data_IF_277597928285
#
_entry.id   IF_277597928285
#
_cell.length_a   1.000
_cell.length_b   1.000
_cell.length_c   1.000
_cell.angle_alpha   90.00
_cell.angle_beta   90.00
_cell.angle_gamma   90.00
#
_symmetry.space_group_name_H-M   'P 1'
#
loop_
_entity.id
_entity.type
_entity.pdbx_description
1 polymer ?
#
# COMPACT_ATOMS: atom_id res chain seq x y z
N UNK A 1 -5.85 -14.27 4.09
CA UNK A 1 -6.00 -12.70 5.13
C UNK A 1 -5.86 -12.27 4.21
N UNK A 2 -6.36 -10.72 3.52
CA UNK A 2 -6.24 -9.52 2.79
C UNK A 2 -4.58 -8.96 3.22
N UNK A 3 -4.10 -9.00 2.23
CA UNK A 3 -2.64 -8.17 1.92
C UNK A 3 -2.51 -6.81 1.53
N UNK A 4 -2.98 -5.78 1.74
CA UNK A 4 -2.44 -5.00 0.81
C UNK A 4 -0.99 -4.71 0.84
N UNK A 5 0.03 -3.87 -0.16
CA UNK A 5 1.10 -3.60 -0.41
C UNK A 5 1.49 -2.40 -0.64
N UNK A 6 1.83 -1.68 0.71
CA UNK A 6 2.11 -0.11 -0.28
C UNK A 6 3.55 -0.19 -1.45
N UNK A 7 3.54 0.41 -2.19
CA UNK A 7 4.48 1.22 -3.20
C UNK A 7 4.86 2.45 -3.44
N UNK A 8 5.95 3.02 -3.47
CA UNK A 8 6.52 3.81 -3.82
C UNK A 8 6.91 3.96 -5.02
N UNK A 9 6.62 5.36 -5.82
CA UNK A 9 7.59 5.43 -7.54
C UNK A 9 8.96 5.92 -7.15
N UNK A 10 10.28 5.08 -7.86
CA UNK A 10 11.25 5.46 -7.80
C UNK A 10 11.84 6.81 -8.59
N UNK A 11 10.56 7.67 -9.24
CA UNK A 11 10.80 8.45 -9.96
C UNK A 11 9.82 9.61 -10.08
N UNK A 12 9.09 9.45 -8.89
CA UNK A 12 8.10 10.69 -8.22
C UNK A 12 7.77 10.06 -6.90
N UNK A 13 7.14 11.17 -6.20
CA UNK A 13 6.75 11.21 -4.51
C UNK A 13 5.22 10.22 -4.29
N UNK A 14 4.60 9.58 -5.31
CA UNK A 14 3.47 9.16 -5.27
C UNK A 14 3.49 8.10 -4.73
N UNK A 15 2.63 7.57 -3.68
CA UNK A 15 2.66 6.24 -3.14
C UNK A 15 1.21 5.72 -3.15
N UNK A 16 1.28 4.05 -3.34
CA UNK A 16 -0.14 3.54 -3.74
C UNK A 16 -0.23 2.07 -2.95
N UNK A 17 -0.99 1.91 -2.33
CA UNK A 17 -1.18 0.60 -1.97
C UNK A 17 -1.82 -0.15 -3.24
N UNK A 18 -1.59 -1.60 -3.62
CA UNK A 18 -1.90 -3.00 -4.11
C UNK A 18 -2.65 -3.67 -3.45
N UNK A 19 -3.28 -4.51 -3.96
CA UNK A 19 -3.75 -5.88 -3.51
C UNK A 19 -2.51 -7.25 -3.62
N UNK A 20 -1.87 -7.44 -2.92
CA UNK A 20 -1.03 -7.99 -2.92
C UNK A 20 -1.51 -9.77 -3.03
N UNK A 21 -2.56 -9.93 -1.88
CA UNK A 21 -3.52 -11.00 -1.78
C UNK A 21 -4.87 -10.74 -1.29
N UNK A 22 -5.56 -10.75 -2.55
CA UNK A 22 -6.93 -10.65 -1.92
C UNK A 22 -7.94 -11.58 -0.77
N UNK A 23 -8.79 -11.29 -0.42
CA UNK A 23 -9.19 -11.76 0.90
C UNK A 23 -10.46 -12.50 -0.26
N UNK A 24 -10.55 -12.47 -1.35
CA UNK A 24 -11.31 -13.83 -1.60
C UNK A 24 -11.69 -13.52 -3.64
N UNK A 25 -11.68 -14.16 -4.21
CA UNK A 25 -12.15 -13.48 -5.62
C UNK A 25 -12.72 -12.36 -6.23
N UNK A 26 -11.94 -10.92 -7.09
CA UNK A 26 -12.83 -10.07 -7.09
C UNK A 26 -12.62 -9.24 -5.99
N UNK A 27 -11.91 -9.58 -4.61
CA UNK A 27 -12.08 -8.70 -3.72
C UNK A 27 -10.81 -8.12 -3.35
N UNK A 28 -11.29 -6.19 -3.00
CA UNK A 28 -10.32 -5.65 -3.17
C UNK A 28 -10.40 -4.46 -2.10
N UNK A 29 -10.19 -3.00 -2.69
CA UNK A 29 -10.75 -2.00 -1.54
C UNK A 29 -11.69 -1.59 -1.10
N UNK A 30 -12.88 -1.80 -2.81
CA UNK A 30 -14.24 -1.10 -2.20
C UNK A 30 -14.94 -2.06 -1.66
N UNK A 31 -14.83 -3.52 -1.78
CA UNK A 31 -15.93 -4.71 -1.68
C UNK A 31 -15.04 -5.54 -0.68
N UNK A 32 -14.31 -5.63 -0.30
CA UNK A 32 -13.86 -6.36 0.81
C UNK A 32 -13.88 -5.49 2.53
N UNK A 33 -14.79 -6.44 3.28
CA UNK A 33 -15.88 -6.12 4.40
C UNK A 33 -14.15 -5.45 5.30
N UNK A 34 -12.92 -6.26 5.19
CA UNK A 34 -12.35 -6.08 6.21
C UNK A 34 -11.26 -5.07 6.06
N UNK A 35 -11.48 -4.68 4.38
CA UNK A 35 -10.30 -3.34 3.97
C UNK A 35 -11.12 -2.21 3.94
N UNK A 36 -12.94 -2.21 3.48
CA UNK A 36 -13.52 -1.16 4.01
C UNK A 36 -13.52 -0.33 5.09
N UNK A 37 -12.96 0.60 5.44
CA UNK A 37 -12.99 1.56 6.51
C UNK A 37 -12.54 3.11 6.43
N UNK A 38 -12.97 3.72 7.11
CA UNK A 38 -12.39 5.07 7.19
C UNK A 38 -11.29 5.20 6.55
N UNK A 39 -10.42 5.00 6.02
CA UNK A 39 -9.05 5.65 5.84
C UNK A 39 -8.29 4.64 7.14
N UNK A 40 -8.59 3.99 7.57
CA UNK A 40 -7.71 3.35 8.45
C UNK A 40 -7.73 1.57 8.09
N UNK A 41 -7.01 1.17 7.66
CA UNK A 41 -6.34 -0.17 8.16
C UNK A 41 -6.78 -0.83 9.31
N UNK A 42 -7.21 -2.37 8.57
CA UNK A 42 -7.32 -2.93 9.87
C UNK A 42 -6.42 -3.75 10.70
N UNK A 43 -4.81 -3.52 10.08
CA UNK A 43 -4.11 -4.08 10.50
C UNK A 43 -2.70 -3.23 10.35
N UNK A 44 -1.42 -3.29 10.67
CA UNK A 44 -0.34 -2.34 10.15
C UNK A 44 0.16 -3.32 8.98
N UNK A 45 0.78 -2.30 8.63
CA UNK A 45 1.46 -2.56 7.04
C UNK A 45 3.13 -2.61 6.85
N UNK A 46 3.31 -3.46 6.50
CA UNK A 46 4.77 -3.68 6.62
C UNK A 46 5.62 -2.44 5.68
N UNK A 47 6.75 -2.46 5.66
CA UNK A 47 7.57 -1.53 4.87
C UNK A 47 7.36 -1.31 3.48
N UNK A 48 7.23 -0.07 2.80
CA UNK A 48 7.48 0.36 1.85
C UNK A 48 8.13 -0.18 1.09
N UNK A 49 7.81 -0.39 -0.11
CA UNK A 49 8.44 -0.83 -0.97
C UNK A 49 8.28 -0.59 -2.55
N UNK A 50 10.03 -0.18 -2.83
CA UNK A 50 10.42 0.76 -3.79
C UNK A 50 9.31 0.10 -4.91
N UNK A 51 8.64 0.13 -6.30
CA UNK A 51 8.15 0.08 -7.72
C UNK A 51 9.10 0.05 -8.49
N UNK A 52 8.56 -0.41 -9.76
CA UNK A 52 9.27 -0.57 -11.17
C UNK A 52 9.25 0.74 -11.71
N UNK A 53 10.21 1.47 -12.34
CA UNK A 53 10.20 2.85 -13.25
C UNK A 53 8.98 2.66 -13.94
N UNK A 54 8.08 3.52 -14.03
CA UNK A 54 6.77 3.73 -14.77
C UNK A 54 5.64 2.72 -14.52
N UNK A 55 5.47 2.46 -13.40
CA UNK A 55 4.63 1.80 -12.54
C UNK A 55 3.67 2.39 -11.98
N UNK A 56 4.10 3.85 -11.72
CA UNK A 56 3.35 5.23 -10.84
C UNK A 56 1.71 4.73 -11.63
N UNK A 57 0.60 4.82 -10.83
CA UNK A 57 -0.80 4.94 -11.11
C UNK A 57 -0.78 6.10 -11.59
N UNK A 58 -0.69 7.16 -11.16
CA UNK A 58 -0.83 8.71 -11.61
C UNK A 58 -0.34 8.86 -12.50
N UNK A 59 0.88 9.00 -12.90
CA UNK A 59 2.09 9.37 -13.88
C UNK A 59 1.85 8.34 -14.95
N UNK A 60 1.82 6.98 -14.67
CA UNK A 60 1.93 6.38 -16.00
C UNK A 60 0.52 6.06 -16.65
N UNK A 61 -0.47 5.55 -15.90
CA UNK A 61 -1.82 5.40 -16.06
C UNK A 61 -2.72 6.91 -16.29
N UNK A 62 -2.19 7.90 -15.87
CA UNK A 62 -3.02 9.41 -15.86
C UNK A 62 -3.94 9.37 -15.26
N UNK A 63 -3.72 8.87 -13.95
CA UNK A 63 -4.79 8.41 -12.94
C UNK A 63 -6.04 7.42 -13.18
N UNK A 64 -6.23 6.82 -14.35
CA UNK A 64 -6.71 5.69 -15.01
C UNK A 64 -6.52 4.51 -14.77
N UNK A 65 -6.70 4.08 -13.66
CA UNK A 65 -6.38 2.56 -12.65
C UNK A 65 -7.41 2.30 -11.49
N UNK A 66 -7.84 0.92 -11.84
CA UNK A 66 -9.18 0.17 -11.08
C UNK A 66 -8.85 0.40 -9.68
N UNK A 67 -9.50 1.49 -8.91
CA UNK A 67 -9.69 1.82 -7.95
C UNK A 67 -9.62 0.97 -6.47
N UNK A 68 -10.54 0.01 -6.97
CA UNK A 68 -10.67 -1.07 -6.26
C UNK A 68 -9.78 -1.94 -5.97
N UNK A 69 -8.35 -1.72 -7.19
CA UNK A 69 -7.06 -2.61 -6.66
C UNK A 69 -6.36 -1.91 -6.20
N UNK A 70 -5.84 -0.57 -6.67
CA UNK A 70 -5.36 0.93 -6.48
C UNK A 70 -5.68 1.99 -5.66
N UNK A 71 -4.88 2.01 -4.34
CA UNK A 71 -5.50 3.27 -3.07
C UNK A 71 -4.39 4.12 -3.60
N UNK A 72 -4.10 5.16 -3.93
CA UNK A 72 -3.39 6.35 -4.34
C UNK A 72 -3.80 6.82 -2.08
N UNK A 73 -2.31 6.82 -1.39
CA UNK A 73 -1.71 7.58 -0.77
C UNK A 73 -1.69 9.37 -0.72
N UNK A 74 -2.94 9.18 -0.08
CA UNK A 74 -3.59 11.22 -0.28
C UNK A 74 -2.30 12.15 -0.46
N UNK A 75 -0.97 12.40 0.45
CA UNK A 75 -0.37 13.20 1.46
C UNK A 75 1.13 12.59 1.00
N UNK A 76 1.43 13.31 -0.34
CA UNK A 76 3.10 13.18 -0.43
C UNK A 76 4.01 13.21 0.53
N UNK A 77 3.69 14.27 1.65
CA UNK A 77 4.75 14.73 2.19
C UNK A 77 4.39 13.49 3.85
N UNK A 78 3.66 13.28 3.89
CA UNK A 78 2.88 12.01 4.80
C UNK A 78 3.55 10.82 5.06
N UNK A 79 4.04 10.09 5.19
CA UNK A 79 4.76 9.11 5.70
C UNK A 79 3.72 8.19 6.71
N UNK A 80 3.10 8.60 7.66
CA UNK A 80 2.23 7.65 8.53
C UNK A 80 0.70 7.43 7.84
N UNK A 81 0.74 6.24 8.29
CA UNK A 81 -0.65 5.30 7.64
C UNK A 81 -1.54 5.07 8.97
N UNK A 82 -2.21 5.48 9.04
CA UNK A 82 -3.60 4.72 9.87
C UNK A 82 -3.62 3.50 10.11
N UNK A 83 -3.33 2.79 11.71
CA UNK A 83 -3.94 1.56 11.72
C UNK A 83 -4.90 0.91 12.51
N UNK A 84 -5.33 -0.26 13.18
CA UNK A 84 -6.42 -0.13 13.91
C UNK A 84 -5.04 -1.48 14.67
N UNK A 85 -4.92 -1.40 16.23
CA UNK A 85 -4.20 -2.29 17.16
C UNK A 85 -5.33 -2.79 17.97
N UNK A 86 -5.78 -4.25 18.19
CA UNK A 86 -6.56 -4.37 19.06
C UNK A 86 -8.17 -4.29 18.59
N UNK A 87 -9.09 -3.72 19.68
CA UNK A 87 -10.32 -3.80 19.19
C UNK A 87 -10.58 -2.01 18.83
N UNK A 88 -10.25 -1.07 19.15
CA UNK A 88 -10.19 0.45 19.62
C UNK A 88 -9.07 1.31 18.98
N UNK A 89 -7.96 1.14 19.41
CA UNK A 89 -6.72 1.73 19.58
C UNK A 89 -6.66 1.67 17.82
N UNK A 90 -6.11 3.32 17.13
CA UNK A 90 -5.91 3.60 16.25
C UNK A 90 -4.39 4.25 16.23
N UNK A 91 -3.37 4.33 15.46
CA UNK A 91 -2.37 4.48 15.19
C UNK A 91 -1.66 4.81 13.93
N UNK A 92 -1.21 5.95 13.90
CA UNK A 92 -0.49 6.43 12.89
C UNK A 92 1.26 6.05 12.98
N UNK A 93 1.09 4.71 11.78
CA UNK A 93 2.21 4.61 11.34
C UNK A 93 3.02 5.27 10.19
N UNK A 94 4.55 5.70 11.11
CA UNK A 94 5.46 6.18 10.41
C UNK A 94 5.85 4.55 9.34
N UNK A 95 5.59 4.68 7.75
CA UNK A 95 6.27 3.51 7.20
C UNK A 95 7.70 3.55 6.92
N UNK A 96 8.77 2.71 7.24
CA UNK A 96 9.64 2.83 6.81
C UNK A 96 9.85 2.26 5.65
N UNK A 97 11.03 2.71 4.88
CA UNK A 97 11.60 2.29 3.57
C UNK A 97 11.98 0.43 3.69
N UNK A 98 11.61 -0.56 3.03
CA UNK A 98 11.87 -1.76 2.99
C UNK A 98 13.47 -1.66 2.39
N UNK A 99 14.17 -1.49 3.46
CA UNK A 99 15.68 -1.94 2.54
C UNK A 99 15.65 -3.42 2.01
N UNK A 100 15.66 -3.56 0.63
CA UNK A 100 15.70 -5.02 0.08
C UNK A 100 17.73 -5.29 0.11
N UNK A 101 17.66 -6.26 1.23
CA UNK A 101 19.51 -6.33 1.10
C UNK A 101 19.17 -7.84 0.06
N UNK A 102 19.67 -7.08 -0.90
CA UNK A 102 20.30 -8.51 -2.17
C UNK A 102 21.19 -8.99 -1.24
N UNK A 103 20.83 -9.99 -0.22
CA UNK A 103 22.38 -11.29 -0.43
C UNK A 103 22.58 -11.88 -1.37
N UNK A 104 23.73 -11.44 -1.61
CA UNK A 104 24.03 -12.24 -3.36
C UNK A 104 24.29 -13.73 -2.86
N UNK A 105 23.39 -14.79 -2.77
CA UNK A 105 23.87 -16.27 -2.70
C UNK A 105 24.72 -16.39 -3.90
N UNK A 106 25.90 -16.47 -3.50
CA UNK A 106 27.30 -16.90 -3.67
C UNK A 106 27.05 -18.21 -4.64
N UNK A 107 27.48 -18.25 -6.34
CA UNK A 107 28.13 -19.25 -6.93
C UNK A 107 28.83 -20.51 -6.56
#
# INVERSE_FOLDING_TARGET
>A
MCRPVLFKSPTCLHRWFTIGYPCGKGNGFNNCSKLTGINILPFSVGCTLTSWPKSCPVCNLEGDYDRNLIRMVQSPAYYGVRHRVGKNLIVDQRIPMCTMIFTKSGA
#
